data_IF_006461435688
#
_entry.id   IF_006461435688
#
_cell.length_a   1.000
_cell.length_b   1.000
_cell.length_c   1.000
_cell.angle_alpha   90.00
_cell.angle_beta   90.00
_cell.angle_gamma   90.00
#
_symmetry.space_group_name_H-M   'P 1'
#
loop_
_entity.id
_entity.type
_entity.pdbx_description
1 polymer ?
#
# COMPACT_ATOMS: atom_id res chain seq x y z
N UNK A 1 12.36 -33.07 -38.35
CA UNK A 1 13.50 -34.08 -37.87
C UNK A 1 14.72 -33.39 -36.73
N UNK A 2 13.80 -33.09 -35.68
CA UNK A 2 14.55 -32.11 -34.62
C UNK A 2 14.05 -32.97 -33.52
N UNK A 3 13.46 -33.27 -33.08
CA UNK A 3 12.38 -33.48 -32.06
C UNK A 3 12.93 -34.89 -31.32
N UNK A 4 13.54 -35.97 -31.87
CA UNK A 4 14.17 -36.86 -31.36
C UNK A 4 15.25 -36.40 -30.34
N UNK A 5 16.03 -35.97 -30.49
CA UNK A 5 17.07 -35.40 -29.45
C UNK A 5 16.97 -34.69 -28.37
N UNK A 6 15.51 -34.49 -27.63
CA UNK A 6 15.34 -33.85 -26.43
C UNK A 6 14.79 -35.26 -25.90
N UNK A 7 14.88 -36.21 -25.78
CA UNK A 7 13.85 -37.30 -25.02
C UNK A 7 15.15 -38.59 -24.58
N UNK A 8 16.26 -38.47 -25.45
CA UNK A 8 17.21 -39.07 -24.40
C UNK A 8 18.12 -38.45 -23.63
N UNK A 9 17.88 -37.11 -23.68
CA UNK A 9 19.04 -36.54 -22.54
C UNK A 9 18.18 -36.71 -21.09
N UNK A 10 16.67 -36.21 -21.18
CA UNK A 10 16.25 -36.32 -20.05
C UNK A 10 16.20 -37.88 -18.86
N UNK A 11 15.83 -39.36 -19.82
CA UNK A 11 16.30 -40.23 -19.29
C UNK A 11 17.86 -40.60 -18.70
N UNK A 12 18.73 -40.06 -18.96
CA UNK A 12 20.08 -39.56 -18.66
C UNK A 12 20.91 -39.22 -17.31
N UNK A 13 19.65 -38.23 -16.97
CA UNK A 13 19.92 -37.23 -15.70
C UNK A 13 19.17 -38.57 -14.62
N UNK A 14 18.26 -38.99 -14.61
CA UNK A 14 17.45 -39.98 -13.98
C UNK A 14 17.92 -41.22 -13.55
N UNK A 15 19.13 -41.70 -14.41
CA UNK A 15 20.02 -43.00 -14.05
C UNK A 15 20.62 -42.77 -13.05
N UNK A 16 20.72 -42.37 -11.96
CA UNK A 16 21.50 -42.31 -10.25
C UNK A 16 22.31 -41.70 -10.28
N UNK A 17 23.72 -41.50 -9.37
CA UNK A 17 22.89 -40.88 -7.79
C UNK A 17 24.16 -39.72 -7.55
N UNK A 18 23.08 -38.42 -7.32
CA UNK A 18 23.92 -37.42 -7.50
C UNK A 18 23.13 -36.59 -6.04
N UNK A 19 22.52 -37.45 -5.56
CA UNK A 19 21.31 -36.72 -4.21
C UNK A 19 21.83 -37.28 -2.89
N UNK A 20 22.77 -37.86 -2.73
CA UNK A 20 23.30 -39.03 -1.58
C UNK A 20 24.56 -38.47 -0.81
N UNK A 21 25.09 -37.38 -1.99
CA UNK A 21 26.68 -37.23 -1.57
C UNK A 21 26.93 -35.87 -0.72
N UNK A 22 26.68 -35.17 -0.72
CA UNK A 22 26.33 -33.60 0.67
C UNK A 22 25.90 -33.25 1.48
N UNK A 23 25.45 -33.93 2.36
CA UNK A 23 24.63 -34.09 3.50
C UNK A 23 25.49 -35.19 4.63
N UNK A 24 25.59 -34.65 5.80
CA UNK A 24 25.85 -35.34 6.73
C UNK A 24 24.63 -35.92 7.48
N UNK A 25 24.14 -37.35 7.30
CA UNK A 25 23.16 -37.44 8.40
C UNK A 25 22.94 -37.66 9.11
N UNK A 26 23.85 -37.54 10.08
CA UNK A 26 24.09 -37.33 11.54
C UNK A 26 23.82 -36.12 12.29
N UNK A 27 23.21 -35.11 11.25
CA UNK A 27 22.98 -34.09 11.88
C UNK A 27 21.51 -33.44 11.68
N UNK A 28 20.63 -34.38 10.88
CA UNK A 28 19.17 -33.91 10.45
C UNK A 28 18.39 -34.45 11.63
N UNK A 29 17.27 -33.12 11.94
CA UNK A 29 16.56 -33.55 13.11
C UNK A 29 15.07 -34.37 12.75
N UNK A 30 14.47 -34.87 13.38
CA UNK A 30 13.41 -35.64 13.87
C UNK A 30 12.61 -35.39 12.41
N UNK A 31 12.16 -33.81 12.59
CA UNK A 31 11.26 -33.38 11.34
C UNK A 31 11.62 -33.08 9.91
N UNK A 32 13.07 -32.93 9.88
CA UNK A 32 13.44 -32.98 8.89
C UNK A 32 13.77 -34.44 7.75
N UNK A 33 13.98 -34.96 8.92
CA UNK A 33 14.16 -36.96 8.64
C UNK A 33 12.71 -37.13 8.04
N UNK A 34 11.64 -36.80 8.51
CA UNK A 34 10.56 -37.54 8.24
C UNK A 34 10.01 -36.34 6.86
N UNK A 35 10.17 -35.55 6.74
CA UNK A 35 9.99 -34.73 5.50
C UNK A 35 10.55 -34.92 4.32
N UNK A 36 11.85 -35.88 4.39
CA UNK A 36 12.57 -36.74 3.48
C UNK A 36 12.39 -38.12 2.87
N UNK A 37 11.78 -38.37 4.18
CA UNK A 37 10.98 -39.69 3.58
C UNK A 37 9.81 -39.45 3.16
N UNK A 38 8.88 -38.33 3.23
CA UNK A 38 7.87 -38.31 2.72
C UNK A 38 7.57 -37.89 0.98
N UNK A 39 9.13 -36.69 1.29
CA UNK A 39 9.09 -36.82 -0.02
C UNK A 39 9.76 -37.87 -0.86
N UNK A 40 10.74 -38.86 -0.67
CA UNK A 40 11.34 -40.05 -1.15
C UNK A 40 10.11 -41.13 -2.03
N UNK A 41 8.99 -40.94 -0.66
CA UNK A 41 8.02 -41.68 -0.96
C UNK A 41 6.70 -41.20 -2.21
N UNK A 42 7.03 -39.64 -2.30
CA UNK A 42 5.85 -38.82 -3.41
C UNK A 42 7.27 -39.29 -4.47
N UNK A 43 8.25 -39.25 -4.62
CA UNK A 43 8.73 -39.60 -5.54
C UNK A 43 8.93 -40.75 -6.18
N UNK A 44 8.83 -41.88 -5.82
CA UNK A 44 8.78 -43.10 -5.92
C UNK A 44 6.95 -43.49 -6.44
N UNK A 45 6.25 -42.96 -5.76
CA UNK A 45 4.90 -42.70 -6.43
C UNK A 45 4.56 -42.12 -7.85
N UNK A 46 5.62 -40.70 -8.08
CA UNK A 46 5.62 -40.32 -9.64
C UNK A 46 6.43 -41.42 -10.41
N UNK A 47 7.52 -41.81 -10.40
CA UNK A 47 7.98 -42.74 -11.05
C UNK A 47 7.40 -44.16 -11.32
N UNK A 48 6.49 -44.70 -10.30
CA UNK A 48 5.71 -45.70 -11.05
C UNK A 48 4.48 -45.40 -11.85
N UNK A 49 3.87 -43.77 -11.69
CA UNK A 49 3.37 -43.58 -13.01
C UNK A 49 3.68 -43.11 -14.11
N UNK A 50 4.55 -42.83 -14.46
CA UNK A 50 5.32 -42.37 -15.84
C UNK A 50 5.49 -43.61 -16.43
N UNK A 51 5.65 -45.13 -16.40
CA UNK A 51 5.65 -46.07 -16.68
C UNK A 51 4.29 -46.51 -17.81
N UNK A 52 3.27 -46.13 -17.35
CA UNK A 52 1.87 -46.63 -17.77
C UNK A 52 1.50 -45.50 -19.05
N UNK A 53 2.18 -44.18 -19.37
CA UNK A 53 1.72 -43.59 -20.37
C UNK A 53 2.36 -43.42 -21.68
N UNK A 54 3.76 -44.05 -21.25
CA UNK A 54 4.25 -44.36 -22.71
C UNK A 54 3.72 -45.32 -23.32
N UNK A 55 2.38 -46.81 -22.94
CA UNK A 55 2.07 -47.67 -23.95
C UNK A 55 0.44 -47.60 -24.58
N UNK A 56 -0.09 -46.12 -23.86
CA UNK A 56 -1.22 -45.69 -24.11
C UNK A 56 -1.10 -44.52 -25.27
N UNK A 57 0.09 -43.75 -25.70
CA UNK A 57 0.10 -42.75 -26.90
C UNK A 57 0.65 -43.17 -28.49
N UNK A 58 0.11 -44.69 -28.37
CA UNK A 58 0.74 -44.85 -29.73
C UNK A 58 -0.36 -44.79 -30.92
N UNK A 59 -1.46 -44.46 -30.74
CA UNK A 59 -2.49 -43.72 -31.57
C UNK A 59 -3.45 -42.91 -30.99
N UNK A 60 -3.22 -41.37 -32.01
CA UNK A 60 -3.71 -40.27 -31.39
C UNK A 60 -3.28 -39.64 -30.63
N UNK A 61 -3.33 -37.96 -30.83
CA UNK A 61 -3.18 -36.86 -29.71
C UNK A 61 -1.36 -36.30 -30.15
N UNK A 62 -1.45 -35.48 -30.94
CA UNK A 62 -0.25 -34.58 -30.88
C UNK A 62 -0.47 -33.27 -30.25
N UNK A 63 -1.98 -33.19 -29.45
CA UNK A 63 -1.95 -31.79 -28.50
C UNK A 63 -2.28 -32.49 -27.24
N UNK A 64 -1.79 -32.97 -25.72
CA UNK A 64 -1.74 -32.80 -25.17
C UNK A 64 -0.67 -32.59 -24.17
N UNK A 65 0.70 -33.14 -24.83
CA UNK A 65 1.63 -33.21 -23.92
C UNK A 65 2.37 -32.02 -23.34
N UNK A 66 1.97 -30.85 -23.60
CA UNK A 66 2.70 -29.77 -23.21
C UNK A 66 2.55 -28.87 -21.52
N UNK A 67 1.46 -29.34 -20.85
CA UNK A 67 1.84 -29.21 -19.45
C UNK A 67 2.57 -29.73 -18.84
N UNK A 68 2.83 -31.13 -19.18
CA UNK A 68 3.01 -32.03 -17.84
C UNK A 68 4.87 -32.03 -18.03
N UNK A 69 5.08 -32.02 -18.97
CA UNK A 69 7.05 -31.79 -19.53
C UNK A 69 7.35 -30.20 -18.71
N UNK A 70 6.29 -29.48 -18.55
CA UNK A 70 6.62 -28.04 -18.41
C UNK A 70 6.90 -28.17 -16.31
N UNK A 71 6.28 -29.48 -16.05
CA UNK A 71 6.32 -29.55 -14.29
C UNK A 71 7.49 -30.24 -13.73
N UNK A 72 8.18 -30.76 -14.29
CA UNK A 72 9.50 -31.93 -14.13
C UNK A 72 10.34 -30.59 -14.06
N UNK A 73 10.83 -29.84 -15.44
CA UNK A 73 11.80 -28.94 -15.30
C UNK A 73 11.85 -27.76 -14.02
N UNK A 74 11.29 -27.85 -13.90
CA UNK A 74 10.79 -26.28 -12.42
C UNK A 74 11.35 -26.98 -11.36
N UNK A 75 11.06 -28.71 -10.98
CA UNK A 75 11.81 -28.67 -10.16
C UNK A 75 12.85 -29.17 -9.83
N UNK A 76 13.78 -28.88 -10.95
CA UNK A 76 15.29 -29.52 -11.23
C UNK A 76 16.14 -28.30 -10.56
N UNK A 77 15.83 -27.01 -11.28
CA UNK A 77 16.23 -25.96 -11.04
C UNK A 77 16.02 -25.40 -9.39
N UNK A 78 15.07 -26.05 -8.34
CA UNK A 78 14.98 -25.88 -7.27
C UNK A 78 15.86 -26.36 -6.59
N UNK A 79 16.73 -27.30 -6.75
CA UNK A 79 17.45 -27.51 -5.98
C UNK A 79 19.21 -27.20 -6.47
N UNK A 80 19.70 -26.24 -7.31
CA UNK A 80 20.91 -25.85 -7.18
C UNK A 80 20.47 -24.57 -6.57
N UNK A 81 19.85 -23.60 -5.99
CA UNK A 81 20.12 -22.58 -5.63
C UNK A 81 20.02 -22.57 -3.84
N UNK A 82 20.01 -24.16 -3.44
CA UNK A 82 20.12 -24.45 -1.65
C UNK A 82 21.20 -24.22 -1.11
N UNK A 83 22.28 -24.27 -2.08
CA UNK A 83 23.98 -24.48 -1.25
C UNK A 83 24.47 -22.94 -1.65
N UNK A 84 23.79 -21.81 -1.63
CA UNK A 84 24.33 -20.31 -1.96
C UNK A 84 24.19 -19.58 0.00
N UNK A 85 25.13 -19.84 0.74
CA UNK A 85 25.36 -18.86 1.70
C UNK A 85 24.40 -18.22 2.18
N UNK A 86 23.46 -17.78 3.39
CA UNK A 86 22.10 -16.91 3.31
C UNK A 86 23.44 -15.28 3.19
N UNK A 87 23.51 -14.55 2.07
CA UNK A 87 23.98 -13.26 1.91
C UNK A 87 23.56 -12.27 3.07
N UNK A 88 24.79 -12.08 3.96
CA UNK A 88 24.48 -10.97 5.01
C UNK A 88 23.09 -10.12 4.47
N UNK A 89 22.30 -9.68 5.02
CA UNK A 89 20.68 -8.88 4.60
C UNK A 89 21.48 -7.15 4.21
N UNK A 90 21.46 -7.06 3.08
CA UNK A 90 22.34 -5.82 2.94
C UNK A 90 21.17 -4.93 3.56
N UNK A 91 21.80 -3.93 4.28
CA UNK A 91 21.30 -3.01 4.83
C UNK A 91 21.31 -2.10 4.35
N UNK A 92 19.50 -2.04 3.98
CA UNK A 92 18.78 -1.35 3.37
C UNK A 92 18.73 0.30 3.74
N UNK A 93 19.43 1.17 2.81
CA UNK A 93 19.72 2.64 3.01
C UNK A 93 18.36 3.37 3.24
N UNK A 94 18.35 4.68 4.21
CA UNK A 94 17.06 4.99 4.47
C UNK A 94 16.86 5.95 3.25
N UNK A 95 15.19 5.78 3.20
CA UNK A 95 14.44 6.86 2.21
C UNK A 95 14.39 7.97 2.50
N UNK A 96 15.52 9.13 1.99
CA UNK A 96 15.45 10.35 3.13
C UNK A 96 14.00 11.25 2.18
N UNK A 97 13.59 10.52 1.28
CA UNK A 97 12.22 11.46 0.39
C UNK A 97 10.95 11.36 1.13
N UNK A 98 11.11 10.09 1.80
CA UNK A 98 9.76 9.82 2.59
C UNK A 98 9.83 9.92 4.13
N UNK A 99 11.04 9.83 4.64
CA UNK A 99 11.28 10.79 6.00
C UNK A 99 10.98 12.09 6.25
N UNK A 100 11.86 12.81 5.03
CA UNK A 100 11.23 14.48 4.71
C UNK A 100 9.24 14.56 4.58
N UNK A 101 8.74 13.70 3.63
CA UNK A 101 7.38 13.90 3.81
C UNK A 101 6.80 13.76 5.21
N UNK A 102 7.39 12.48 5.83
CA UNK A 102 7.04 12.44 7.27
C UNK A 102 7.02 13.68 8.16
N UNK A 103 8.36 14.25 8.07
CA UNK A 103 8.72 15.63 8.72
C UNK A 103 8.12 16.72 7.97
N UNK A 104 7.68 16.85 7.32
CA UNK A 104 6.91 17.57 6.60
C UNK A 104 5.72 18.36 7.01
N UNK A 105 5.09 17.41 7.61
CA UNK A 105 3.40 17.12 7.86
C UNK A 105 3.31 17.81 9.30
N UNK A 106 4.48 17.75 10.28
CA UNK A 106 4.45 18.79 11.12
C UNK A 106 3.85 20.15 10.91
N UNK A 107 4.94 20.82 10.27
CA UNK A 107 5.01 22.46 9.90
C UNK A 107 3.28 22.45 9.96
N UNK A 108 2.35 22.14 9.04
CA UNK A 108 1.08 22.64 8.38
C UNK A 108 0.26 22.69 10.15
N UNK A 109 0.40 21.62 10.59
CA UNK A 109 -0.18 21.16 12.10
C UNK A 109 0.37 22.24 13.57
N UNK A 110 1.43 22.42 13.46
CA UNK A 110 2.10 23.51 14.38
C UNK A 110 1.75 24.76 13.83
N UNK A 111 1.80 25.29 12.65
CA UNK A 111 1.34 27.14 12.23
C UNK A 111 -0.16 26.70 12.43
N UNK A 112 -1.21 25.65 12.47
CA UNK A 112 -2.13 25.39 12.33
C UNK A 112 -2.83 25.89 14.09
N UNK A 113 -1.92 25.26 14.62
CA UNK A 113 -1.69 25.37 16.45
C UNK A 113 -2.20 26.36 17.03
N UNK A 114 -0.65 27.21 16.59
CA UNK A 114 -0.29 28.68 16.64
C UNK A 114 -1.60 29.42 16.40
N UNK A 115 -1.80 29.38 15.28
CA UNK A 115 -3.01 30.51 14.86
C UNK A 115 -4.33 30.34 15.66
N UNK A 116 -4.92 28.84 15.88
CA UNK A 116 -5.80 28.36 16.43
C UNK A 116 -5.73 28.90 17.98
N UNK A 117 -4.45 29.17 18.80
CA UNK A 117 -4.36 29.15 20.16
C UNK A 117 -4.47 30.99 20.06
N UNK A 118 -4.10 31.95 19.22
CA UNK A 118 -3.97 32.82 19.48
C UNK A 118 -5.41 33.30 19.16
N UNK A 119 -6.22 32.93 18.39
CA UNK A 119 -7.41 33.38 17.65
C UNK A 119 -8.64 32.77 18.30
N UNK A 120 -8.59 31.73 19.27
CA UNK A 120 -9.89 31.61 19.79
C UNK A 120 -10.20 31.74 21.28
N UNK A 121 -11.49 32.92 20.97
CA UNK A 121 -11.99 32.62 22.39
C UNK A 121 -12.54 31.41 23.02
N UNK A 122 -13.78 31.69 23.94
CA UNK A 122 -14.35 30.46 24.24
C UNK A 122 -14.91 29.18 23.65
N UNK A 123 -15.02 27.63 23.52
CA UNK A 123 -15.10 26.52 23.42
C UNK A 123 -16.47 26.63 22.69
N UNK A 124 -15.83 27.17 20.67
CA UNK A 124 -16.54 26.53 19.62
C UNK A 124 -16.24 25.06 19.18
N UNK A 125 -17.35 24.19 19.26
CA UNK A 125 -17.09 22.91 18.87
C UNK A 125 -16.79 22.81 17.35
N UNK A 126 -16.82 23.71 16.14
CA UNK A 126 -16.88 23.91 14.77
C UNK A 126 -15.86 24.09 14.18
N UNK A 127 -15.06 25.34 15.47
CA UNK A 127 -13.23 25.59 15.53
C UNK A 127 -12.72 24.81 15.76
N UNK A 128 -12.82 23.91 16.40
CA UNK A 128 -12.38 22.60 17.43
C UNK A 128 -12.61 21.76 15.83
N UNK A 129 -13.13 21.10 15.14
CA UNK A 129 -13.65 20.12 14.33
C UNK A 129 -12.58 20.60 13.29
N UNK A 130 -12.46 21.90 13.00
CA UNK A 130 -11.57 22.34 11.76
C UNK A 130 -9.73 22.92 12.16
N UNK A 131 -10.19 22.43 13.54
CA UNK A 131 -8.69 22.59 14.17
C UNK A 131 -7.89 20.90 13.97
N UNK A 132 -8.67 20.15 14.97
CA UNK A 132 -8.60 19.05 15.24
C UNK A 132 -8.20 17.99 13.58
N UNK A 133 -8.78 18.10 12.35
CA UNK A 133 -8.97 17.59 11.56
C UNK A 133 -6.94 17.52 10.81
N UNK A 134 -6.63 18.70 11.42
CA UNK A 134 -4.92 18.48 10.88
C UNK A 134 -4.41 17.64 11.82
N UNK A 135 -4.65 17.56 12.85
CA UNK A 135 -4.07 16.71 14.04
C UNK A 135 -4.34 15.43 14.04
N UNK A 136 -5.62 14.88 13.78
CA UNK A 136 -5.96 13.40 13.77
C UNK A 136 -5.50 12.05 12.53
N UNK A 137 -5.08 13.30 11.46
CA UNK A 137 -4.45 12.23 10.62
C UNK A 137 -3.08 12.02 10.40
N UNK A 138 -2.56 13.19 10.80
CA UNK A 138 -0.67 13.06 11.37
C UNK A 138 -0.28 12.18 11.94
N UNK A 139 -0.30 11.34 12.48
CA UNK A 139 0.51 10.58 13.45
C UNK A 139 0.73 9.48 12.94
N UNK A 140 -0.97 8.73 11.80
CA UNK A 140 -0.81 7.91 11.00
C UNK A 140 -0.17 7.92 9.95
N UNK A 141 -0.16 9.16 8.78
CA UNK A 141 0.62 9.43 8.08
C UNK A 141 2.06 9.25 8.00
N UNK A 142 2.97 9.88 9.18
CA UNK A 142 4.25 9.82 9.65
C UNK A 142 4.52 8.63 9.91
N UNK A 143 3.65 7.45 10.79
CA UNK A 143 4.21 6.60 10.94
C UNK A 143 4.09 5.40 9.44
N UNK A 144 3.07 5.93 8.43
CA UNK A 144 3.20 5.48 7.12
C UNK A 144 4.58 5.66 6.64
N UNK A 145 4.93 6.44 6.22
CA UNK A 145 5.95 7.23 6.18
C UNK A 145 7.52 7.38 6.51
N UNK A 146 7.51 6.91 7.95
CA UNK A 146 8.25 6.28 8.14
C UNK A 146 8.83 5.01 8.22
N UNK A 147 7.89 4.35 8.15
CA UNK A 147 7.53 2.54 7.58
C UNK A 147 8.82 2.76 5.77
N UNK A 148 7.81 3.32 5.11
CA UNK A 148 8.58 3.76 4.07
C UNK A 148 10.09 3.99 4.29
N UNK A 149 10.48 5.12 5.19
CA UNK A 149 11.77 5.60 5.03
C UNK A 149 12.58 4.19 5.38
N UNK A 150 12.36 3.65 6.15
CA UNK A 150 12.96 2.47 6.53
C UNK A 150 13.02 0.88 5.69
N UNK A 151 12.64 1.15 5.13
CA UNK A 151 12.68 0.14 3.44
C UNK A 151 11.89 -1.45 3.81
N UNK A 152 10.66 -1.55 4.47
CA UNK A 152 9.63 -2.37 4.89
C UNK A 152 9.64 -2.92 3.24
N UNK A 153 9.91 -4.44 3.11
CA UNK A 153 9.99 -4.88 1.58
C UNK A 153 8.69 -5.14 1.76
N UNK A 154 7.52 -5.37 2.36
CA UNK A 154 6.19 -6.15 2.34
C UNK A 154 4.54 -4.78 2.41
N UNK A 155 5.85 -3.17 2.06
CA UNK A 155 5.03 -2.12 1.94
C UNK A 155 3.63 -2.34 1.02
N UNK A 156 2.52 -2.10 1.82
CA UNK A 156 1.35 -2.20 1.20
C UNK A 156 0.51 -3.59 1.05
N UNK A 157 1.31 -4.57 1.12
CA UNK A 157 0.56 -6.11 0.80
C UNK A 157 0.22 -6.49 2.48
N UNK A 158 0.77 -6.56 3.72
CA UNK A 158 0.64 -7.51 4.79
C UNK A 158 1.73 -6.73 5.90
N UNK A 159 0.75 -7.15 6.93
CA UNK A 159 1.12 -6.84 8.32
C UNK A 159 1.50 -5.00 8.77
N UNK A 160 1.89 -4.69 9.03
CA UNK A 160 2.19 -3.32 9.89
C UNK A 160 2.15 -2.22 8.56
N UNK A 161 2.98 -2.18 7.30
CA UNK A 161 3.23 -1.53 6.24
C UNK A 161 1.39 -0.88 5.52
N UNK A 162 1.19 -2.55 5.89
CA UNK A 162 -0.42 -2.39 5.26
C UNK A 162 -1.57 -1.50 6.16
N UNK A 163 -1.20 -2.18 7.67
CA UNK A 163 -2.22 -1.34 8.86
C UNK A 163 -1.94 0.50 8.71
N UNK A 164 -0.68 0.69 8.44
CA UNK A 164 0.08 2.00 8.38
C UNK A 164 -1.28 3.08 7.67
N UNK A 165 -0.47 1.94 6.18
CA UNK A 165 -1.47 2.82 4.93
C UNK A 165 -3.27 2.81 5.28
N UNK A 166 -3.66 1.83 5.72
CA UNK A 166 -5.35 1.50 5.90
C UNK A 166 -5.18 2.86 7.00
N UNK A 167 -4.78 3.37 8.28
CA UNK A 167 -4.96 4.07 8.83
C UNK A 167 -4.87 5.10 8.49
N UNK A 168 -3.90 5.63 7.94
CA UNK A 168 -4.04 6.93 7.42
C UNK A 168 -4.58 7.06 6.05
N UNK A 169 -4.95 6.35 5.18
CA UNK A 169 -6.58 6.66 4.01
C UNK A 169 -7.85 6.70 5.03
N UNK A 170 -7.10 5.81 6.07
CA UNK A 170 -9.10 6.27 7.06
C UNK A 170 -9.35 7.67 7.49
N UNK A 171 -7.68 8.32 8.36
CA UNK A 171 -8.40 9.44 9.03
C UNK A 171 -7.74 10.40 7.88
N UNK A 172 -7.31 10.00 6.75
CA UNK A 172 -7.70 11.41 5.71
C UNK A 172 -9.15 11.11 5.27
N UNK A 173 -9.87 10.67 5.30
CA UNK A 173 -11.51 10.71 5.42
C UNK A 173 -12.01 11.02 6.54
N UNK A 174 -11.76 10.84 8.11
CA UNK A 174 -12.27 11.10 9.02
C UNK A 174 -11.80 12.79 9.08
N UNK A 175 -10.51 13.29 8.95
CA UNK A 175 -10.14 14.53 8.97
C UNK A 175 -11.07 15.75 7.54
N UNK A 176 -11.23 14.71 7.01
CA UNK A 176 -12.49 15.55 5.61
C UNK A 176 -13.66 15.62 6.08
N UNK A 177 -14.31 14.26 6.95
CA UNK A 177 -15.72 14.58 7.50
C UNK A 177 -15.56 15.45 8.82
N UNK A 178 -14.72 15.82 9.31
CA UNK A 178 -14.52 16.81 10.58
C UNK A 178 -14.55 18.31 9.92
N UNK A 179 -14.00 18.28 9.14
CA UNK A 179 -13.89 19.83 8.18
C UNK A 179 -14.75 19.98 7.71
N UNK A 180 -15.23 19.26 7.17
CA UNK A 180 -17.04 19.56 6.05
C UNK A 180 -17.87 20.03 7.48
N UNK A 181 -17.85 19.06 8.22
CA UNK A 181 -19.12 19.50 9.40
C UNK A 181 -18.39 20.63 10.35
N UNK A 182 -17.41 20.94 10.34
CA UNK A 182 -16.63 22.27 10.79
C UNK A 182 -17.16 23.64 10.13
N UNK A 183 -16.95 23.68 8.73
CA UNK A 183 -16.99 24.60 7.97
C UNK A 183 -18.95 24.79 7.74
N UNK A 184 -19.57 23.91 7.63
CA UNK A 184 -20.87 24.01 6.99
C UNK A 184 -21.83 24.37 8.31
N UNK A 185 -21.05 24.43 9.29
CA UNK A 185 -21.51 24.77 10.58
C UNK A 185 -23.53 23.86 10.76
N UNK A 186 -23.03 22.77 10.09
CA UNK A 186 -24.74 22.00 10.05
C UNK A 186 -24.62 20.49 10.22
N UNK A 187 -25.52 19.99 11.16
CA UNK A 187 -25.42 18.78 11.68
C UNK A 187 -26.05 17.91 10.30
N UNK A 188 -26.87 17.93 9.96
CA UNK A 188 -27.44 17.08 8.34
C UNK A 188 -26.10 17.03 7.40
N UNK A 189 -25.50 18.19 7.67
CA UNK A 189 -24.01 18.12 6.47
C UNK A 189 -23.08 17.54 7.01
N UNK A 190 -22.74 17.62 8.08
CA UNK A 190 -21.85 16.87 9.06
C UNK A 190 -22.42 15.31 8.47
N UNK A 191 -23.24 14.60 8.98
CA UNK A 191 -23.77 13.65 9.25
C UNK A 191 -23.95 12.79 7.68
N UNK A 192 -24.21 13.75 6.35
CA UNK A 192 -23.75 13.27 4.64
C UNK A 192 -22.39 13.15 4.57
N UNK A 193 -21.51 13.99 5.09
CA UNK A 193 -19.86 14.00 5.06
C UNK A 193 -19.90 12.63 5.66
N UNK A 194 -20.14 12.54 6.50
CA UNK A 194 -19.75 11.03 7.49
C UNK A 194 -20.20 9.69 6.64
N UNK A 195 -21.51 9.78 6.37
CA UNK A 195 -21.89 8.68 5.68
C UNK A 195 -21.02 8.40 4.20
N UNK A 196 -20.86 9.50 3.92
CA UNK A 196 -19.88 9.43 2.21
C UNK A 196 -18.77 8.73 2.85
N UNK A 197 -17.93 9.30 3.53
CA UNK A 197 -16.65 9.09 3.91
C UNK A 197 -16.45 7.73 5.11
N UNK A 198 -17.36 7.72 5.44
CA UNK A 198 -17.52 6.10 5.86
C UNK A 198 -17.77 5.33 4.87
N UNK A 199 -18.34 5.16 3.71
CA UNK A 199 -18.74 4.66 2.74
C UNK A 199 -17.07 4.18 1.63
N UNK A 200 -16.29 5.22 2.10
CA UNK A 200 -14.87 5.45 1.19
C UNK A 200 -13.85 4.46 2.56
N UNK A 201 -14.23 4.94 4.04
CA UNK A 201 -13.56 4.03 5.06
C UNK A 201 -13.61 2.32 4.60
N UNK A 202 -15.15 1.83 4.68
CA UNK A 202 -15.74 0.72 4.47
C UNK A 202 -15.00 0.11 3.09
N UNK A 203 -14.76 0.88 1.97
CA UNK A 203 -13.40 0.33 0.83
C UNK A 203 -12.29 0.20 0.81
N UNK A 204 -11.74 0.97 2.02
CA UNK A 204 -10.50 0.56 1.90
C UNK A 204 -10.10 -0.71 2.94
N UNK A 205 -10.50 -1.02 4.17
CA UNK A 205 -11.10 -1.66 4.49
C UNK A 205 -11.55 -3.57 3.88
N UNK A 206 -11.98 -3.11 2.96
CA UNK A 206 -12.54 -4.10 2.11
C UNK A 206 -11.77 -4.72 1.01
N UNK A 207 -11.00 -3.49 0.48
CA UNK A 207 -9.99 -3.60 -0.32
C UNK A 207 -9.02 -4.64 0.52
N UNK A 208 -9.20 -5.53 -0.83
CA UNK A 208 -8.25 -7.37 -0.73
C UNK A 208 -6.82 -6.93 -1.67
N UNK A 209 -5.95 -7.17 -0.96
CA UNK A 209 -4.55 -6.68 -1.98
C UNK A 209 -4.16 -8.21 -2.51
N UNK A 210 -4.53 -9.15 -1.68
CA UNK A 210 -4.29 -10.29 -2.46
C UNK A 210 -4.43 -10.34 -4.17
N UNK A 211 -6.08 -10.40 -4.29
CA UNK A 211 -6.62 -10.01 -5.60
C UNK A 211 -6.62 -8.98 -6.37
N UNK A 212 -6.65 -7.11 -5.40
CA UNK A 212 -6.52 -6.61 -6.41
C UNK A 212 -5.45 -5.53 -6.45
N UNK A 213 -4.42 -6.13 -6.02
CA UNK A 213 -2.52 -5.76 -5.91
C UNK A 213 -2.80 -4.82 -4.51
N UNK A 214 -1.86 -3.96 -4.65
CA UNK A 214 -1.41 -2.36 -4.07
C UNK A 214 -2.63 -1.79 -3.70
N UNK A 215 -2.45 -1.37 -2.48
CA UNK A 215 -3.53 -0.35 -2.20
C UNK A 215 -3.36 1.12 -3.07
N UNK A 216 -3.87 1.47 -3.90
CA UNK A 216 -3.85 3.08 -3.90
C UNK A 216 -4.94 3.81 -3.19
N UNK A 217 -4.27 5.65 -2.91
CA UNK A 217 -5.53 6.03 -2.68
C UNK A 217 -6.63 6.47 -3.42
N UNK A 218 -8.11 6.77 -2.86
CA UNK A 218 -9.00 6.56 -3.29
C UNK A 218 -9.27 7.91 -3.91
N UNK A 219 -8.81 7.99 -4.94
CA UNK A 219 -8.58 9.33 -5.86
C UNK A 219 -10.10 9.99 -5.61
N UNK A 220 -11.15 9.47 -6.03
CA UNK A 220 -12.74 9.78 -6.19
C UNK A 220 -13.29 10.14 -4.49
N UNK A 221 -12.67 9.12 -3.48
CA UNK A 221 -13.32 9.98 -2.40
C UNK A 221 -12.68 11.04 -2.14
N UNK A 222 -11.48 11.48 -2.09
CA UNK A 222 -10.82 12.65 -2.01
C UNK A 222 -11.61 14.10 -2.93
N UNK A 223 -11.87 13.93 -3.86
CA UNK A 223 -12.37 14.83 -5.15
C UNK A 223 -13.99 14.94 -4.13
N UNK A 224 -14.73 13.61 -3.95
CA UNK A 224 -15.96 14.01 -3.81
C UNK A 224 -15.87 15.01 -2.13
N UNK A 225 -15.09 14.68 -1.62
CA UNK A 225 -14.97 15.16 -0.42
C UNK A 225 -14.30 16.66 -0.74
N UNK A 226 -13.25 16.58 -1.07
CA UNK A 226 -13.29 18.09 -1.53
C UNK A 226 -13.77 18.88 -2.05
N UNK A 227 -15.17 18.53 -2.97
CA UNK A 227 -16.50 19.07 -3.63
C UNK A 227 -17.26 19.57 -2.49
N UNK A 228 -17.24 18.68 -1.44
CA UNK A 228 -18.36 18.96 -0.67
C UNK A 228 -17.94 20.06 0.09
N UNK A 229 -16.74 20.49 0.50
CA UNK A 229 -16.19 21.65 1.20
C UNK A 229 -16.38 22.62 0.30
N UNK A 230 -16.71 22.72 -1.13
CA UNK A 230 -16.63 23.59 -1.78
C UNK A 230 -17.93 24.34 -2.28
N UNK A 231 -18.95 23.21 -1.59
CA UNK A 231 -20.70 23.55 -1.74
C UNK A 231 -20.52 23.98 -0.73
N UNK A 232 -20.41 24.00 0.64
CA UNK A 232 -20.44 24.67 1.90
C UNK A 232 -20.34 25.77 1.75
N UNK A 233 -19.08 26.17 1.57
CA UNK A 233 -18.31 27.55 1.49
C UNK A 233 -19.37 28.38 0.48
N UNK A 234 -19.88 28.10 -0.64
CA UNK A 234 -20.69 28.69 -1.77
C UNK A 234 -21.86 28.43 -1.34
N UNK A 235 -22.58 27.87 -0.77
CA UNK A 235 -23.52 28.35 -0.31
C UNK A 235 -23.98 29.25 1.01
N UNK A 236 -22.93 29.63 1.68
CA UNK A 236 -22.74 30.95 2.41
C UNK A 236 -22.18 31.94 1.39
N UNK A 237 -22.33 31.87 0.27
CA UNK A 237 -22.10 33.04 -0.72
C UNK A 237 -20.60 33.72 -0.97
N UNK A 238 -19.33 32.48 -0.15
CA UNK A 238 -18.53 33.04 -0.16
C UNK A 238 -17.53 32.30 -1.19
N UNK A 239 -17.72 32.75 -2.37
CA UNK A 239 -17.45 32.34 -3.95
C UNK A 239 -15.83 32.53 -3.62
N UNK A 240 -15.32 33.87 -3.64
CA UNK A 240 -13.80 33.72 -3.14
C UNK A 240 -13.27 32.94 -2.97
N UNK A 241 -13.44 32.55 -1.46
CA UNK A 241 -12.55 31.61 -0.72
C UNK A 241 -12.80 30.37 -1.09
N UNK A 242 -14.16 29.76 -1.89
CA UNK A 242 -13.96 28.81 -2.77
C UNK A 242 -12.79 28.79 -3.83
N UNK A 243 -12.77 29.42 -4.56
CA UNK A 243 -12.00 29.32 -5.38
C UNK A 243 -10.86 29.94 -5.05
N UNK A 244 -10.60 30.37 -4.22
CA UNK A 244 -8.73 30.91 -3.17
C UNK A 244 -8.34 29.34 -3.07
N UNK A 245 -9.15 28.54 -1.95
CA UNK A 245 -8.51 27.05 -1.25
C UNK A 245 -8.86 26.14 -2.86
N UNK A 246 -9.72 26.26 -3.42
CA UNK A 246 -9.48 25.31 -4.81
C UNK A 246 -8.07 25.61 -5.50
N UNK A 247 -7.62 26.40 -5.22
CA UNK A 247 -6.48 27.22 -6.61
C UNK A 247 -4.91 26.57 -5.66
N UNK A 248 -5.24 26.69 -4.27
CA UNK A 248 -4.30 26.31 -3.17
C UNK A 248 -4.17 24.67 -3.21
N UNK A 249 -5.31 24.08 -3.15
CA UNK A 249 -5.18 22.85 -3.62
C UNK A 249 -4.62 22.39 -4.71
N UNK A 250 -5.60 22.76 -5.81
CA UNK A 250 -5.21 22.53 -7.14
C UNK A 250 -3.13 23.15 -7.36
N UNK A 251 -2.72 23.99 -7.21
CA UNK A 251 -1.22 23.64 -7.08
C UNK A 251 -0.40 22.82 -6.18
N UNK A 252 -1.07 22.85 -5.36
CA UNK A 252 -0.31 21.48 -4.17
C UNK A 252 -0.34 20.12 -5.01
N UNK A 253 -1.36 19.67 -5.64
CA UNK A 253 -1.82 18.56 -6.96
C UNK A 253 -0.87 18.73 -7.96
N UNK A 254 -0.60 19.92 -8.19
CA UNK A 254 0.18 19.93 -9.65
C UNK A 254 1.62 19.84 -9.46
N UNK A 255 2.08 20.36 -8.42
CA UNK A 255 3.49 20.37 -7.93
C UNK A 255 3.79 18.45 -7.55
N UNK A 256 2.71 17.98 -7.16
CA UNK A 256 3.16 16.82 -6.57
C UNK A 256 3.09 15.40 -8.05
N UNK A 257 1.34 15.83 -8.78
CA UNK A 257 1.55 14.93 -9.86
C UNK A 257 2.65 15.10 -11.56
N UNK A 258 2.91 16.46 -11.48
CA UNK A 258 4.02 16.65 -12.90
C UNK A 258 5.44 16.53 -12.29
N UNK A 259 5.33 16.44 -10.15
CA UNK A 259 6.77 15.99 -10.36
C UNK A 259 7.53 17.00 -10.17
N UNK A 260 7.15 18.67 -10.12
CA UNK A 260 7.71 20.01 -10.34
C UNK A 260 9.34 19.81 -9.67
N UNK A 261 9.44 18.97 -8.61
CA UNK A 261 10.37 19.50 -7.52
C UNK A 261 11.67 18.13 -7.96
N UNK A 262 10.82 16.80 -8.68
CA UNK A 262 11.65 15.91 -8.79
C UNK A 262 10.38 14.72 -7.46
N UNK A 263 11.08 13.52 -7.85
CA UNK A 263 10.66 12.59 -7.42
C UNK A 263 11.32 12.35 -6.12
N UNK A 264 11.76 13.09 -5.38
CA UNK A 264 12.16 13.02 -4.22
C UNK A 264 11.65 14.19 -3.30
N UNK A 265 11.41 14.96 -3.89
CA UNK A 265 10.82 16.22 -3.14
C UNK A 265 9.11 17.00 -3.42
N UNK A 266 8.63 16.24 -4.34
CA UNK A 266 7.14 16.68 -4.80
C UNK A 266 6.48 16.37 -3.61
N UNK A 267 6.58 15.23 -3.20
CA UNK A 267 5.64 14.48 -2.16
C UNK A 267 5.90 15.28 -0.89
N UNK A 268 6.95 15.95 -0.36
CA UNK A 268 7.21 16.41 1.12
C UNK A 268 6.42 17.59 0.84
N UNK A 269 6.57 18.56 -0.43
CA UNK A 269 6.36 19.68 -0.61
C UNK A 269 4.67 19.97 -0.96
N UNK A 270 4.21 19.08 -1.31
CA UNK A 270 2.14 19.00 -1.52
C UNK A 270 2.17 18.96 0.23
N UNK A 271 2.92 18.20 1.27
CA UNK A 271 2.34 18.16 2.44
C UNK A 271 2.41 19.68 2.76
N UNK A 272 3.43 20.54 2.58
CA UNK A 272 3.53 21.62 2.91
C UNK A 272 2.56 22.95 2.21
N UNK A 273 2.53 22.25 0.95
CA UNK A 273 1.79 23.62 0.61
C UNK A 273 0.06 22.97 0.60
N UNK A 274 -0.53 22.03 1.10
CA UNK A 274 -1.44 21.54 1.32
C UNK A 274 -2.29 21.69 3.07
N UNK A 275 -0.70 22.24 3.69
CA UNK A 275 -1.32 23.32 4.63
C UNK A 275 -1.34 24.85 4.72
N UNK A 276 -1.20 25.44 3.80
CA UNK A 276 -1.68 26.50 3.40
C UNK A 276 -3.14 26.37 2.88
N UNK A 277 -4.26 25.51 1.94
CA UNK A 277 -5.91 25.74 2.31
C UNK A 277 -6.42 25.72 3.81
N UNK A 278 -5.36 24.33 4.80
CA UNK A 278 -6.13 24.43 5.66
C UNK A 278 -6.01 25.25 6.55
N UNK A 279 -4.96 26.27 6.81
CA UNK A 279 -4.70 27.27 7.44
C UNK A 279 -5.42 28.69 7.22
N UNK A 280 -6.12 28.50 5.98
CA UNK A 280 -7.06 29.56 5.07
C UNK A 280 -7.89 29.22 5.53
N UNK A 281 -8.83 27.51 5.46
CA UNK A 281 -9.95 27.30 6.26
C UNK A 281 -10.19 27.65 7.40
N UNK A 282 -9.20 27.56 8.17
CA UNK A 282 -9.68 27.48 9.44
C UNK A 282 -9.50 28.79 9.88
N UNK A 283 -8.57 29.52 9.01
CA UNK A 283 -8.30 31.20 9.55
C UNK A 283 -10.15 31.66 9.36
N UNK A 284 -10.39 31.49 8.17
CA UNK A 284 -12.25 31.53 8.06
C UNK A 284 -13.36 31.13 9.04
N UNK A 285 -13.10 29.56 9.23
CA UNK A 285 -13.91 29.09 10.10
C UNK A 285 -14.05 30.19 11.64
N UNK A 286 -12.96 30.54 11.86
CA UNK A 286 -12.90 31.42 13.13
C UNK A 286 -13.18 32.87 12.76
N UNK A 287 -13.37 33.28 11.86
CA UNK A 287 -13.69 34.83 11.46
C UNK A 287 -15.61 34.70 11.30
N UNK A 288 -15.70 33.61 10.89
CA UNK A 288 -16.95 32.94 11.18
C UNK A 288 -17.88 33.26 12.42
N UNK A 289 -16.78 33.41 13.30
CA UNK A 289 -17.80 33.66 14.83
C UNK A 289 -17.66 34.95 15.36
N UNK A 290 -17.48 36.36 14.40
CA UNK A 290 -17.29 37.72 14.33
C UNK A 290 -18.65 38.53 14.20
N UNK A 291 -19.72 37.86 13.36
CA UNK A 291 -20.52 38.23 12.17
C UNK A 291 -21.91 37.46 13.25
#
# INVERSE_FOLDING_TARGET
MTIKRGAMGLTKTLSEPALDSAYDEKNLTAEQLALREERRARIAEVALTVPSIKEETSKDEEFVAAPTIRRCTSLVTLNEETSKEPAEPERKKIDQAELMSALTMISPSLVSMAYFLQRTGPMDWYAWFTFLNTFIHMPFSMAHHTNLALGDPNEGQVGWGLLFRRLDYTFIHVACAMLAYGLSRSELFGLAALIVNGYYIYKIFSHDVKTMGPQSPNVNGVVVTVGMYIMCISYYGRMIDCVMGAVMMASAFIVFKFNLLGDKYSHPAMHVLLGTPQIFFMAHSVDFLSF
#
